data_IF_573213009595
#
_entry.id   IF_573213009595
#
_cell.length_a   1.000
_cell.length_b   1.000
_cell.length_c   1.000
_cell.angle_alpha   90.00
_cell.angle_beta   90.00
_cell.angle_gamma   90.00
#
_symmetry.space_group_name_H-M   'P 1'
#
loop_
_entity.id
_entity.type
_entity.pdbx_description
1 polymer ?
#
# COMPACT_ATOMS: atom_id res chain seq x y z
N UNK A 1 -7.92 68.31 23.19
CA UNK A 1 -7.11 67.07 22.36
C UNK A 1 -7.91 66.05 22.96
N UNK A 2 -9.45 65.38 22.32
CA UNK A 2 -9.74 64.41 22.89
C UNK A 2 -8.65 63.10 23.01
N UNK A 3 -8.63 62.23 24.10
CA UNK A 3 -8.05 61.15 24.42
C UNK A 3 -9.03 60.02 24.12
N UNK A 4 -7.89 59.25 23.06
CA UNK A 4 -9.09 58.19 22.59
C UNK A 4 -9.53 57.01 23.92
N UNK A 5 -10.44 56.51 23.48
CA UNK A 5 -11.19 55.60 24.69
C UNK A 5 -9.93 54.28 24.95
N UNK A 6 -9.60 54.70 26.18
CA UNK A 6 -8.77 53.88 26.48
C UNK A 6 -9.57 52.07 26.60
N UNK A 7 -9.06 51.21 26.18
CA UNK A 7 -9.88 50.01 25.74
C UNK A 7 -9.37 49.52 27.22
N UNK A 8 -10.84 48.73 27.32
CA UNK A 8 -11.23 47.80 28.48
C UNK A 8 -10.01 46.60 28.78
N UNK A 9 -8.92 47.29 29.62
CA UNK A 9 -8.30 46.48 30.21
C UNK A 9 -8.93 44.49 30.46
N UNK A 10 -10.33 44.24 30.79
CA UNK A 10 -10.49 43.16 31.11
C UNK A 10 -10.65 42.42 29.70
N UNK A 11 -11.45 43.22 28.97
CA UNK A 11 -11.70 42.74 26.99
C UNK A 11 -10.24 42.25 26.34
N UNK A 12 -8.90 43.37 26.43
CA UNK A 12 -7.64 42.80 26.04
C UNK A 12 -6.88 42.10 26.84
N UNK A 13 -7.40 41.53 28.33
CA UNK A 13 -6.86 40.24 28.62
C UNK A 13 -8.05 38.92 28.09
N UNK A 14 -9.36 39.12 27.62
CA UNK A 14 -9.79 37.79 27.26
C UNK A 14 -9.05 37.70 26.24
N UNK A 15 -9.31 38.45 25.08
CA UNK A 15 -8.72 38.39 23.82
C UNK A 15 -7.15 37.68 23.74
N UNK A 16 -6.52 38.20 24.54
CA UNK A 16 -4.96 37.07 24.44
C UNK A 16 -5.58 35.97 24.98
N UNK A 17 -6.24 35.60 25.99
CA UNK A 17 -7.06 34.51 26.52
C UNK A 17 -6.92 33.35 25.54
N UNK A 18 -7.80 34.01 24.64
CA UNK A 18 -8.28 33.56 22.86
C UNK A 18 -7.30 33.09 22.65
N UNK A 19 -6.20 33.89 22.44
CA UNK A 19 -5.63 33.72 20.83
C UNK A 19 -4.65 32.51 21.67
N UNK A 20 -4.37 32.34 23.09
CA UNK A 20 -3.53 31.47 23.37
C UNK A 20 -4.50 29.74 23.68
N UNK A 21 -5.89 30.39 23.45
CA UNK A 21 -6.78 28.64 23.39
C UNK A 21 -6.90 28.56 21.54
N UNK A 22 -6.74 29.56 20.88
CA UNK A 22 -6.95 29.31 19.78
C UNK A 22 -5.41 28.47 19.02
N UNK A 23 -4.52 29.17 19.55
CA UNK A 23 -2.95 28.45 19.19
C UNK A 23 -2.82 27.05 19.43
N UNK A 24 -3.51 26.98 20.82
CA UNK A 24 -3.66 25.31 21.16
C UNK A 24 -4.43 24.22 20.67
N UNK A 25 -5.29 24.81 20.07
CA UNK A 25 -6.75 24.06 19.28
C UNK A 25 -5.54 24.37 17.62
N UNK A 26 -5.06 24.67 17.28
CA UNK A 26 -4.53 24.98 16.02
C UNK A 26 -3.25 24.07 15.63
N UNK A 27 -2.60 24.24 16.66
CA UNK A 27 -1.40 22.83 17.03
C UNK A 27 -2.05 21.38 17.28
N UNK A 28 -2.68 21.04 18.07
CA UNK A 28 -3.86 20.03 18.49
C UNK A 28 -4.04 19.03 17.29
N UNK A 29 -5.06 20.35 16.28
CA UNK A 29 -5.75 19.80 14.53
C UNK A 29 -4.54 18.92 14.34
N UNK A 30 -2.91 20.10 13.81
CA UNK A 30 -2.05 19.31 13.07
C UNK A 30 -1.34 18.32 13.63
N UNK A 31 -1.21 18.15 14.73
CA UNK A 31 -0.45 16.85 15.19
C UNK A 31 -1.90 15.81 14.94
N UNK A 32 -3.30 15.85 15.03
CA UNK A 32 -3.91 14.70 14.73
C UNK A 32 -4.01 14.78 13.55
N UNK A 33 -3.94 15.59 12.37
CA UNK A 33 -3.42 15.32 10.78
C UNK A 33 -2.07 14.63 10.67
N UNK A 34 -0.94 15.13 11.24
CA UNK A 34 0.26 14.18 11.60
C UNK A 34 -0.30 12.77 11.43
N UNK A 35 -0.62 12.68 12.81
CA UNK A 35 -0.79 10.72 13.36
C UNK A 35 -2.10 10.28 11.76
N UNK A 36 -3.14 11.22 11.82
CA UNK A 36 -4.04 10.08 10.80
C UNK A 36 -2.89 9.81 9.60
N UNK A 37 -2.46 11.21 8.90
CA UNK A 37 -1.12 10.20 7.47
C UNK A 37 -0.43 9.28 8.60
N UNK A 38 0.15 9.63 9.21
CA UNK A 38 1.15 7.94 9.39
C UNK A 38 0.38 6.73 9.93
N UNK A 39 -0.96 6.80 10.60
CA UNK A 39 -1.35 5.60 10.49
C UNK A 39 -2.11 5.00 8.93
N UNK A 40 -2.11 5.90 8.15
CA UNK A 40 -2.88 5.69 6.54
C UNK A 40 -0.74 5.39 5.72
N UNK A 41 -0.06 5.98 6.19
CA UNK A 41 1.19 5.60 5.73
C UNK A 41 1.51 4.15 5.97
N UNK A 42 1.62 3.79 7.29
CA UNK A 42 2.06 2.26 7.38
C UNK A 42 1.02 1.55 7.39
N UNK A 43 -0.51 1.55 7.43
CA UNK A 43 -1.12 0.70 6.47
C UNK A 43 -1.17 0.51 4.80
N UNK A 44 -0.64 1.84 4.20
CA UNK A 44 -0.11 1.30 2.96
C UNK A 44 1.22 0.49 2.55
N UNK A 45 2.12 0.87 3.67
CA UNK A 45 3.70 0.21 3.91
C UNK A 45 2.96 -1.23 3.86
N UNK A 46 2.54 -1.48 4.85
CA UNK A 46 2.34 -3.31 5.01
C UNK A 46 1.60 -4.46 4.08
N UNK A 47 0.59 -3.09 3.42
CA UNK A 47 -0.36 -3.69 1.82
C UNK A 47 0.55 -3.77 0.91
N UNK A 48 2.01 -2.46 0.68
CA UNK A 48 2.26 -2.64 -0.56
C UNK A 48 3.65 -3.78 -0.16
N UNK A 49 4.22 -3.99 1.21
CA UNK A 49 5.10 -5.47 1.47
C UNK A 49 4.50 -6.41 1.40
N UNK A 50 3.12 -6.99 1.46
CA UNK A 50 2.31 -8.13 1.49
C UNK A 50 2.09 -8.30 -0.57
N UNK A 51 1.48 -7.32 -0.95
CA UNK A 51 1.89 -7.52 -2.56
C UNK A 51 3.18 -7.97 -3.26
N UNK A 52 4.25 -6.93 -2.91
CA UNK A 52 5.42 -7.46 -3.36
C UNK A 52 5.92 -8.89 -2.76
N UNK A 53 6.29 -9.37 -1.43
CA UNK A 53 6.54 -10.33 -1.11
C UNK A 53 5.43 -11.74 -1.70
N UNK A 54 4.08 -11.46 -1.79
CA UNK A 54 2.85 -12.54 -2.13
C UNK A 54 3.26 -12.91 -3.51
N UNK A 55 3.15 -11.48 -4.82
CA UNK A 55 3.74 -11.28 -6.26
C UNK A 55 5.21 -12.53 -6.30
N UNK A 56 6.39 -11.76 -5.61
CA UNK A 56 7.39 -12.55 -5.47
C UNK A 56 7.51 -14.09 -5.37
N UNK A 57 6.53 -14.48 -4.49
CA UNK A 57 6.25 -16.08 -3.98
C UNK A 57 5.42 -16.30 -5.49
N UNK A 58 4.20 -15.97 -6.50
CA UNK A 58 3.57 -16.18 -7.01
C UNK A 58 4.70 -16.56 -8.06
N UNK A 59 5.55 -15.49 -8.78
CA UNK A 59 6.36 -15.37 -9.83
C UNK A 59 7.08 -16.86 -9.84
N UNK A 60 7.66 -16.97 -8.53
CA UNK A 60 8.76 -18.08 -8.37
C UNK A 60 8.11 -19.53 -8.69
N UNK A 61 6.78 -19.38 -8.35
CA UNK A 61 6.08 -20.72 -8.03
C UNK A 61 5.58 -21.04 -9.92
N UNK A 62 5.16 -20.12 -10.39
CA UNK A 62 5.39 -19.92 -11.54
C UNK A 62 5.97 -20.44 -12.55
N UNK A 63 7.35 -21.00 -12.09
CA UNK A 63 8.51 -21.47 -13.14
C UNK A 63 8.07 -22.68 -13.04
N UNK A 64 7.34 -23.47 -12.27
CA UNK A 64 7.05 -24.90 -12.12
C UNK A 64 5.81 -25.82 -12.16
N UNK A 65 4.69 -24.19 -11.83
CA UNK A 65 3.44 -24.99 -12.00
C UNK A 65 3.23 -24.09 -13.07
N UNK A 66 2.74 -25.07 -14.25
CA UNK A 66 2.12 -24.80 -15.33
C UNK A 66 0.74 -23.60 -15.61
N UNK A 67 -0.54 -24.48 -14.50
CA UNK A 67 -1.33 -23.70 -14.25
C UNK A 67 -1.45 -22.19 -13.71
N UNK A 68 -0.45 -21.77 -12.96
CA UNK A 68 -0.35 -21.02 -11.84
C UNK A 68 0.62 -19.58 -13.14
N UNK A 69 1.73 -20.32 -14.41
CA UNK A 69 1.93 -19.53 -15.43
C UNK A 69 1.47 -18.95 -16.35
N UNK A 70 -0.06 -19.49 -16.43
CA UNK A 70 -1.32 -19.54 -17.43
C UNK A 70 -1.84 -18.26 -17.03
N UNK A 71 -1.84 -18.71 -15.31
CA UNK A 71 -2.74 -16.84 -14.85
C UNK A 71 -2.06 -16.46 -14.50
N UNK A 72 -0.69 -16.17 -14.40
CA UNK A 72 0.02 -15.09 -14.84
C UNK A 72 0.21 -14.29 -15.79
N UNK A 73 -0.35 -15.17 -16.72
CA UNK A 73 -0.04 -14.47 -18.29
C UNK A 73 -1.94 -14.01 -18.57
N UNK A 74 -2.46 -14.16 -18.13
CA UNK A 74 -4.13 -13.79 -18.29
C UNK A 74 -4.07 -12.48 -17.04
N UNK A 75 -3.72 -12.58 -16.58
CA UNK A 75 -3.35 -11.28 -15.28
C UNK A 75 -2.34 -10.12 -15.89
N UNK A 76 -1.49 -10.45 -16.78
CA UNK A 76 -0.96 -9.45 -17.10
C UNK A 76 -1.57 -8.95 -17.95
N UNK A 77 -2.39 -9.63 -18.95
CA UNK A 77 -2.86 -9.21 -20.59
C UNK A 77 -4.31 -8.69 -20.24
N UNK A 78 -4.83 -8.57 -18.83
CA UNK A 78 -5.78 -8.45 -18.39
C UNK A 78 -5.51 -6.44 -18.14
N UNK A 79 -4.36 -6.23 -18.13
CA UNK A 79 -3.85 -4.65 -17.53
C UNK A 79 -4.29 -3.53 -18.97
N UNK A 80 -4.97 -3.04 -18.38
CA UNK A 80 -5.35 -1.93 -19.67
C UNK A 80 -4.55 -0.93 -19.51
N UNK A 81 -4.05 -0.16 -18.30
CA UNK A 81 -3.77 1.15 -17.99
C UNK A 81 -2.37 1.29 -18.72
N UNK A 82 -2.14 2.12 -19.59
CA UNK A 82 -0.36 2.29 -19.76
C UNK A 82 0.49 2.04 -19.06
N UNK A 83 0.41 3.05 -17.17
CA UNK A 83 0.76 3.33 -16.44
C UNK A 83 1.81 2.14 -15.98
N UNK A 84 0.79 1.00 -15.69
CA UNK A 84 0.48 0.09 -15.31
C UNK A 84 0.84 -1.08 -16.05
N UNK A 85 0.84 -0.83 -17.32
CA UNK A 85 1.91 -1.60 -18.08
C UNK A 85 3.36 -1.45 -18.37
N UNK A 86 4.03 -0.36 -18.07
CA UNK A 86 5.16 -0.08 -17.81
C UNK A 86 6.59 -0.75 -17.36
N UNK A 87 5.57 -1.45 -16.28
CA UNK A 87 6.46 -2.01 -15.11
C UNK A 87 7.17 -3.63 -15.72
N UNK A 88 5.77 -3.89 -16.97
CA UNK A 88 5.81 -5.46 -17.71
C UNK A 88 6.80 -4.94 -18.84
N UNK A 89 7.55 -3.96 -19.10
CA UNK A 89 8.46 -3.95 -20.21
C UNK A 89 9.49 -5.04 -20.44
N UNK A 90 9.58 -6.07 -21.31
CA UNK A 90 10.52 -7.05 -21.18
C UNK A 90 9.82 -8.37 -20.30
N UNK A 91 9.30 -8.09 -19.82
CA UNK A 91 8.52 -9.26 -19.39
C UNK A 91 7.52 -10.40 -20.27
N UNK A 92 8.43 -11.57 -20.66
CA UNK A 92 7.85 -12.70 -21.09
C UNK A 92 6.91 -13.79 -20.39
N UNK A 93 5.34 -13.74 -20.50
CA UNK A 93 4.79 -14.81 -20.20
C UNK A 93 4.95 -15.91 -20.67
N UNK A 94 5.46 -15.46 -21.97
CA UNK A 94 5.27 -16.77 -22.78
C UNK A 94 6.68 -17.69 -22.36
N UNK A 95 7.87 -17.22 -22.04
CA UNK A 95 9.06 -17.58 -21.42
C UNK A 95 8.55 -17.98 -20.27
N UNK A 96 7.67 -18.03 -19.27
CA UNK A 96 7.57 -18.32 -18.17
C UNK A 96 6.84 -19.33 -18.12
N UNK A 97 5.38 -19.38 -18.77
CA UNK A 97 5.19 -20.53 -19.63
C UNK A 97 5.91 -21.83 -19.86
N UNK A 98 6.80 -21.92 -20.66
CA UNK A 98 7.69 -22.50 -21.60
C UNK A 98 8.23 -23.25 -20.36
N UNK A 99 9.02 -22.52 -19.16
CA UNK A 99 9.87 -22.77 -18.25
C UNK A 99 9.22 -23.72 -17.44
N UNK A 100 7.86 -23.58 -17.28
CA UNK A 100 6.60 -24.27 -16.00
C UNK A 100 6.70 -25.45 -17.69
N UNK A 101 6.53 -25.28 -18.16
CA UNK A 101 6.42 -27.10 -19.23
C UNK A 101 7.46 -27.92 -18.97
N UNK A 102 8.93 -27.42 -19.23
CA UNK A 102 10.19 -27.83 -18.73
C UNK A 102 10.30 -28.27 -17.34
N UNK A 103 9.94 -27.72 -16.60
CA UNK A 103 10.54 -28.03 -15.37
C UNK A 103 8.98 -29.00 -14.55
N UNK A 104 8.20 -29.04 -15.34
CA UNK A 104 7.14 -29.82 -15.07
C UNK A 104 7.19 -31.44 -15.63
N UNK A 105 7.56 -31.18 -17.00
CA UNK A 105 8.48 -32.65 -18.07
C UNK A 105 9.65 -33.25 -17.37
N UNK A 106 10.54 -32.45 -16.42
CA UNK A 106 11.70 -33.00 -15.72
C UNK A 106 11.39 -33.66 -14.61
N UNK A 107 10.57 -32.99 -13.48
CA UNK A 107 10.17 -33.06 -12.12
C UNK A 107 9.59 -34.65 -11.61
N UNK A 108 9.86 -35.29 -11.24
CA UNK A 108 9.36 -36.99 -10.71
C UNK A 108 7.99 -36.06 -10.36
N UNK A 109 6.88 -36.26 -10.29
CA UNK A 109 5.59 -36.18 -10.19
C UNK A 109 5.54 -36.24 -8.41
N UNK A 110 5.41 -35.17 -7.56
CA UNK A 110 5.55 -35.43 -6.31
C UNK A 110 4.01 -35.47 -6.08
N UNK A 111 3.43 -35.93 -5.10
CA UNK A 111 1.65 -36.29 -4.51
C UNK A 111 1.53 -35.53 -3.97
N UNK A 112 0.57 -34.57 -4.37
CA UNK A 112 -0.04 -33.17 -3.96
C UNK A 112 -0.65 -33.86 -2.24
N UNK A 113 0.21 -33.48 -1.65
CA UNK A 113 0.08 -34.14 -0.07
C UNK A 113 -1.09 -33.08 0.84
N UNK A 114 -2.48 -33.49 0.35
CA UNK A 114 -3.54 -32.84 0.93
C UNK A 114 -3.92 -33.84 2.01
N UNK A 115 -3.13 -33.14 2.85
CA UNK A 115 -3.24 -33.19 4.50
C UNK A 115 -4.17 -32.11 5.22
N UNK A 116 -5.04 -31.66 5.20
CA UNK A 116 -6.05 -31.32 6.27
C UNK A 116 -6.17 -31.99 6.80
N UNK A 117 -5.97 -32.73 8.12
CA UNK A 117 -6.54 -32.77 9.69
C UNK A 117 -7.18 -31.96 9.73
N UNK A 118 -8.63 -32.14 9.96
CA UNK A 118 -9.56 -31.35 11.14
C UNK A 118 -9.56 -32.08 12.50
N UNK A 119 -9.40 -30.69 13.37
CA UNK A 119 -9.93 -31.01 14.80
C UNK A 119 -11.36 -30.71 14.99
#
# INVERSE_FOLDING_TARGET
MAQPPTADPKLAKLLREVEIVERKIERAQALSQRLKRLAVDHSRRADTRRKIILGGALLNAARSEPELAALVARFVAAITRPADLKPFEGFSTEELIAAAMDQNASAPRRPRRLTHKPD
#
